data_IF_312676114872
#
_entry.id   IF_312676114872
#
_cell.length_a   1.000
_cell.length_b   1.000
_cell.length_c   1.000
_cell.angle_alpha   90.00
_cell.angle_beta   90.00
_cell.angle_gamma   90.00
#
_symmetry.space_group_name_H-M   'P 1'
#
loop_
_entity.id
_entity.type
_entity.pdbx_description
1 polymer ?
#
# COMPACT_ATOMS: atom_id res chain seq x y z
N UNK A 1 -12.26 16.29 -15.66
CA UNK A 1 -12.29 15.76 -14.59
C UNK A 1 -14.35 15.59 -14.43
N UNK A 2 -14.34 14.10 -14.41
CA UNK A 2 -15.84 13.61 -14.43
C UNK A 2 -15.93 13.72 -12.60
N UNK A 3 -17.50 14.60 -12.46
CA UNK A 3 -18.27 14.79 -11.29
C UNK A 3 -17.81 13.86 -9.63
N UNK A 4 -17.96 12.57 -10.73
CA UNK A 4 -17.33 10.95 -9.33
C UNK A 4 -15.74 11.15 -8.92
N UNK A 5 -15.24 11.91 -9.70
CA UNK A 5 -13.53 11.70 -9.62
C UNK A 5 -13.38 12.95 -8.40
N UNK A 6 -13.87 13.92 -7.75
CA UNK A 6 -13.69 14.96 -7.28
C UNK A 6 -14.40 14.12 -5.81
N UNK A 7 -15.09 13.10 -5.76
CA UNK A 7 -15.56 13.08 -4.12
C UNK A 7 -14.52 11.88 -3.89
N UNK A 8 -13.21 11.31 -4.60
CA UNK A 8 -12.52 9.76 -4.02
C UNK A 8 -11.37 11.16 -3.52
N UNK A 9 -11.40 12.06 -2.95
CA UNK A 9 -10.32 12.37 -2.02
C UNK A 9 -8.86 12.54 -2.63
N UNK A 10 -8.02 12.43 -1.81
CA UNK A 10 -6.64 12.32 -2.38
C UNK A 10 -6.09 10.62 -2.59
N UNK A 11 -6.05 10.14 -3.34
CA UNK A 11 -6.24 8.47 -3.79
C UNK A 11 -4.45 8.26 -3.11
N UNK A 12 -3.55 8.94 -3.29
CA UNK A 12 -2.03 9.18 -3.15
C UNK A 12 -2.00 8.85 -1.07
N UNK A 13 -3.26 9.05 -0.59
CA UNK A 13 -3.53 8.75 1.31
C UNK A 13 -3.68 7.47 1.24
N UNK A 14 -4.43 6.43 0.31
CA UNK A 14 -4.15 5.03 0.44
C UNK A 14 -2.96 4.10 -0.22
N UNK A 15 -2.28 4.71 -0.58
CA UNK A 15 -1.46 3.99 -1.17
C UNK A 15 0.29 4.58 -0.54
N UNK A 16 1.17 2.88 0.60
CA UNK A 16 2.61 3.83 1.02
C UNK A 16 3.32 3.98 0.10
N UNK A 17 3.39 3.84 -1.06
CA UNK A 17 4.70 4.85 -1.59
C UNK A 17 4.29 6.15 -1.67
N UNK A 18 2.87 6.74 -1.64
CA UNK A 18 2.53 8.17 -1.74
C UNK A 18 2.51 8.70 -2.39
N UNK A 19 2.53 8.29 -4.04
CA UNK A 19 1.70 8.11 -5.33
C UNK A 19 1.26 7.18 -6.45
N UNK A 20 0.62 7.76 -7.35
CA UNK A 20 0.12 7.09 -8.44
C UNK A 20 0.96 6.02 -8.82
N UNK A 21 0.90 5.13 -9.59
CA UNK A 21 2.01 4.19 -10.74
C UNK A 21 1.81 5.01 -11.76
N UNK A 22 3.37 5.23 -12.73
CA UNK A 22 3.10 5.53 -13.82
C UNK A 22 2.90 4.24 -14.85
N UNK A 23 2.73 4.35 -16.65
CA UNK A 23 2.39 3.64 -17.11
C UNK A 23 3.50 2.72 -17.51
N UNK A 24 4.91 3.55 -17.61
CA UNK A 24 5.97 3.03 -17.82
C UNK A 24 6.26 1.47 -16.35
N UNK A 25 6.17 2.00 -15.80
CA UNK A 25 6.39 0.85 -14.61
C UNK A 25 5.33 -0.48 -14.63
N UNK A 26 3.70 -0.31 -15.16
CA UNK A 26 3.49 -1.36 -16.05
C UNK A 26 3.78 -2.15 -16.99
N UNK A 27 4.29 -0.97 -17.85
CA UNK A 27 4.86 -1.42 -19.31
C UNK A 27 6.10 -2.29 -19.14
N UNK A 28 6.80 -1.49 -18.29
CA UNK A 28 8.35 -2.51 -17.54
C UNK A 28 7.66 -3.59 -17.11
N UNK A 29 7.28 -3.93 -16.53
CA UNK A 29 6.71 -5.48 -15.68
C UNK A 29 6.25 -6.48 -16.65
N UNK A 30 5.54 -5.46 -17.18
CA UNK A 30 4.59 -6.66 -18.49
C UNK A 30 5.89 -7.06 -19.49
N UNK A 31 6.50 -6.15 -20.14
CA UNK A 31 7.96 -6.30 -20.65
C UNK A 31 8.83 -7.77 -20.25
N UNK A 32 9.24 -7.23 -18.70
CA UNK A 32 10.23 -8.59 -17.98
C UNK A 32 9.03 -9.87 -18.43
N UNK A 33 7.54 -9.47 -17.84
CA UNK A 33 6.92 -11.46 -17.85
C UNK A 33 7.19 -11.89 -19.01
N UNK A 34 7.14 -10.61 -20.34
CA UNK A 34 7.13 -11.59 -21.76
C UNK A 34 8.56 -11.84 -22.44
N UNK A 35 9.44 -11.84 -21.85
CA UNK A 35 10.95 -12.22 -22.19
C UNK A 35 10.95 -13.10 -21.71
N UNK A 36 12.29 -13.60 -22.24
CA UNK A 36 12.89 -15.23 -21.55
C UNK A 36 13.51 -15.23 -20.37
N UNK A 37 13.90 -13.90 -19.75
CA UNK A 37 14.15 -13.40 -18.77
C UNK A 37 13.26 -14.02 -17.44
N UNK A 38 12.19 -14.49 -17.63
CA UNK A 38 11.22 -14.46 -16.44
C UNK A 38 10.46 -15.82 -16.98
N UNK A 39 11.24 -17.06 -17.42
CA UNK A 39 11.15 -17.92 -18.09
C UNK A 39 10.40 -19.42 -17.27
N UNK A 40 10.81 -19.01 -15.85
CA UNK A 40 10.56 -19.48 -14.46
C UNK A 40 9.37 -19.33 -14.02
N UNK A 41 8.93 -18.14 -14.29
CA UNK A 41 7.36 -17.41 -13.50
C UNK A 41 6.14 -17.58 -14.20
N UNK A 42 5.49 -18.85 -13.68
CA UNK A 42 4.52 -19.07 -14.25
C UNK A 42 3.08 -19.74 -13.34
N UNK A 43 1.95 -19.32 -13.45
CA UNK A 43 0.90 -19.46 -12.76
C UNK A 43 0.63 -18.30 -11.54
N UNK A 44 1.32 -17.12 -11.67
CA UNK A 44 1.37 -16.38 -10.56
C UNK A 44 0.72 -15.18 -10.93
N UNK A 45 0.40 -14.31 -9.96
CA UNK A 45 -0.38 -12.53 -9.83
C UNK A 45 0.29 -11.98 -9.60
N UNK A 46 1.36 -10.77 -9.90
CA UNK A 46 2.35 -9.89 -9.40
C UNK A 46 1.45 -8.58 -8.79
N UNK A 47 1.16 -8.25 -8.17
CA UNK A 47 1.10 -6.90 -7.89
C UNK A 47 1.99 -5.54 -7.70
N UNK A 48 1.16 -4.52 -8.26
CA UNK A 48 1.88 -3.35 -8.69
C UNK A 48 0.92 -2.26 -8.25
N UNK A 49 0.53 -1.78 -6.75
CA UNK A 49 -0.50 -1.29 -6.37
C UNK A 49 0.18 0.18 -5.86
N UNK A 50 1.65 -0.31 -5.22
CA UNK A 50 2.13 0.45 -4.41
C UNK A 50 2.19 0.35 -2.78
N UNK A 51 1.92 -0.86 -3.04
CA UNK A 51 1.25 -1.20 -1.53
C UNK A 51 -0.05 -1.08 -0.89
N UNK A 52 -1.23 -0.60 -1.81
CA UNK A 52 -2.43 -0.19 -1.39
C UNK A 52 -3.13 -1.68 -0.85
N UNK A 53 -3.03 -2.47 -1.54
CA UNK A 53 -4.04 -3.55 -1.25
C UNK A 53 -3.29 -3.95 0.53
N UNK A 54 -1.91 -4.27 0.36
CA UNK A 54 -1.33 -4.80 1.77
C UNK A 54 -1.86 -3.40 2.90
N UNK A 55 -2.22 -2.42 2.54
CA UNK A 55 -2.44 -1.47 3.43
C UNK A 55 -4.01 -1.66 4.21
N UNK A 56 -4.42 -1.71 3.02
CA UNK A 56 -6.50 -1.82 2.83
C UNK A 56 -6.42 -3.11 4.07
N UNK A 57 -5.36 -3.88 3.87
CA UNK A 57 -6.02 -5.59 4.12
C UNK A 57 -5.34 -5.89 5.85
N UNK A 58 -4.44 -5.24 6.18
CA UNK A 58 -4.09 -5.53 7.45
C UNK A 58 -5.11 -4.30 8.67
N UNK A 59 -5.68 -5.22 9.39
CA UNK A 59 -6.83 -4.72 10.48
C UNK A 59 -5.68 -3.68 11.20
N UNK A 60 -4.62 -3.65 11.98
CA UNK A 60 -4.01 -2.94 12.20
C UNK A 60 -2.73 -2.14 11.42
N UNK A 61 -3.04 -1.84 9.97
CA UNK A 61 -2.39 -0.68 9.85
C UNK A 61 -2.68 0.78 9.69
N UNK A 62 -4.12 1.37 10.45
CA UNK A 62 -4.12 2.65 10.77
C UNK A 62 -3.62 2.91 12.36
N UNK A 63 -2.84 2.05 12.47
CA UNK A 63 -2.08 2.62 13.90
C UNK A 63 -0.69 3.78 13.25
N UNK A 64 -0.83 3.15 11.95
CA UNK A 64 0.68 3.74 11.27
C UNK A 64 0.18 5.22 11.87
N UNK A 65 -0.83 5.95 12.10
CA UNK A 65 -0.96 7.30 12.55
C UNK A 65 -0.92 7.37 14.09
N UNK A 66 -0.68 6.33 14.63
CA UNK A 66 -0.40 6.86 16.56
C UNK A 66 1.31 7.37 16.42
N UNK A 67 1.15 8.53 17.00
CA UNK A 67 2.82 8.70 17.55
C UNK A 67 3.64 8.40 18.08
N UNK A 68 4.73 8.87 18.34
CA UNK A 68 5.27 8.02 19.37
C UNK A 68 4.79 8.60 20.95
N UNK A 69 4.51 9.64 21.53
CA UNK A 69 4.27 10.18 22.29
C UNK A 69 3.03 9.08 22.69
N UNK A 70 1.74 8.88 21.59
CA UNK A 70 0.52 7.99 21.79
C UNK A 70 1.34 7.10 22.66
N UNK A 71 2.11 6.23 21.41
CA UNK A 71 2.70 4.72 22.10
C UNK A 71 3.03 4.52 23.52
N UNK A 72 3.68 5.65 23.94
CA UNK A 72 4.17 5.59 25.19
C UNK A 72 2.91 5.48 26.00
N UNK A 73 2.21 6.53 26.03
CA UNK A 73 0.90 6.34 26.82
C UNK A 73 0.25 4.99 26.75
N UNK A 74 -0.07 4.17 25.36
CA UNK A 74 -0.78 3.41 25.55
C UNK A 74 0.26 2.36 26.13
N UNK A 75 1.45 2.38 26.48
CA UNK A 75 2.74 1.21 26.93
C UNK A 75 1.90 1.34 28.24
N UNK A 76 1.96 2.60 28.96
CA UNK A 76 1.91 3.25 30.20
C UNK A 76 0.49 2.26 30.74
N UNK A 77 -0.55 2.64 30.52
CA UNK A 77 -1.98 2.26 30.48
C UNK A 77 -1.93 0.44 30.50
N UNK A 78 -1.08 -0.24 29.62
CA UNK A 78 -1.13 -2.08 29.97
C UNK A 78 -0.30 -2.12 30.30
N UNK A 79 0.65 -1.75 31.18
CA UNK A 79 1.55 -2.05 32.31
C UNK A 79 0.75 -1.54 33.53
N UNK A 80 0.10 -0.59 33.67
CA UNK A 80 -0.60 -0.52 34.89
C UNK A 80 -2.10 -1.28 35.36
N UNK A 81 -2.44 -2.07 34.22
CA UNK A 81 -3.55 -2.60 34.48
C UNK A 81 -3.32 -4.77 35.18
N UNK A 82 -1.95 -4.48 35.60
CA UNK A 82 -1.23 -5.53 36.02
C UNK A 82 -2.13 -5.64 38.12
#
# INVERSE_FOLDING_TARGET
>A
MPDALKQLGDLRQRIPLGRLGEHEELANLAAYLLSDYSGYINGDCIRIDGGEWVRAAGEFNYLEAVTSEQWDELQRMLKGTK
#
